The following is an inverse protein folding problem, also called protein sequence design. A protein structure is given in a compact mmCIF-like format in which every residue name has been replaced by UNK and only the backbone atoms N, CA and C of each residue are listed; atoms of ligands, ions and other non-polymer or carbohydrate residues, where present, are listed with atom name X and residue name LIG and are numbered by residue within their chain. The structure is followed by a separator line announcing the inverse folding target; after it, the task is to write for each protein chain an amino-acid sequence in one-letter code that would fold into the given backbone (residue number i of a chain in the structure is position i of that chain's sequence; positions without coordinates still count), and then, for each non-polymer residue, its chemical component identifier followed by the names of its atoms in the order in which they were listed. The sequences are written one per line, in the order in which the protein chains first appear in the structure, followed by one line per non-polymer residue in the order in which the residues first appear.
data_IF_693322686117
#
_entry.id   IF_693322686117
#
_cell.length_a   1.000
_cell.length_b   1.000
_cell.length_c   1.000
_cell.angle_alpha   90.00
_cell.angle_beta   90.00
_cell.angle_gamma   90.00
#
_symmetry.space_group_name_H-M   'P 1'
#
loop_
_entity.id
_entity.type
_entity.pdbx_description
1 polymer ?
#
# COMPACT_ATOMS: atom_id res chain seq x y z
N UNK A 1 -5.86 -3.12 12.38
CA UNK A 1 -7.21 -3.40 11.45
C UNK A 1 -6.72 -4.23 10.24
N UNK A 2 -7.14 -5.13 9.58
CA UNK A 2 -6.67 -6.18 8.56
C UNK A 2 -6.30 -5.34 7.30
N UNK A 3 -5.12 -5.73 6.50
CA UNK A 3 -5.71 -5.36 4.49
C UNK A 3 -7.08 -5.01 4.20
N UNK A 4 -7.71 -6.47 4.03
CA UNK A 4 -9.03 -6.53 3.79
C UNK A 4 -9.91 -5.83 4.42
N UNK A 5 -10.31 -5.72 5.48
CA UNK A 5 -11.16 -4.42 5.89
C UNK A 5 -11.04 -3.10 5.79
N UNK A 6 -9.45 -2.99 5.60
CA UNK A 6 -8.85 -1.44 5.36
C UNK A 6 -9.51 -1.21 4.08
N UNK A 7 -9.41 -1.78 3.18
CA UNK A 7 -9.25 -1.81 1.67
C UNK A 7 -11.06 -1.91 1.35
N UNK A 8 -11.72 -3.18 1.94
CA UNK A 8 -12.98 -2.60 1.87
C UNK A 8 -14.13 -1.41 2.62
N UNK A 9 -13.45 -1.06 3.27
CA UNK A 9 -13.64 0.21 3.80
C UNK A 9 -13.40 1.47 2.88
N UNK A 10 -12.41 1.64 1.98
CA UNK A 10 -11.75 2.63 1.22
C UNK A 10 -12.48 2.10 0.02
N UNK A 11 -13.11 1.45 -0.40
CA UNK A 11 -14.07 0.61 -1.74
C UNK A 11 -16.00 1.13 -1.31
N UNK A 12 -16.06 1.05 -0.54
CA UNK A 12 -17.80 1.30 0.38
C UNK A 12 -17.50 2.46 0.57
N UNK A 13 -16.25 3.70 0.66
CA UNK A 13 -16.31 5.12 1.64
C UNK A 13 -17.49 6.07 0.65
N UNK A 14 -18.49 6.43 1.51
CA UNK A 14 -19.44 7.41 1.01
C UNK A 14 -19.03 8.02 -0.41
N UNK A 15 -19.36 8.63 -0.87
CA UNK A 15 -19.10 9.05 -2.26
C UNK A 15 -20.25 10.39 -2.02
N UNK A 16 -19.08 11.45 -1.42
CA UNK A 16 -19.56 12.74 -1.61
C UNK A 16 -19.73 13.29 -2.51
N UNK A 17 -20.19 14.01 -3.53
CA UNK A 17 -19.87 14.61 -4.50
C UNK A 17 -19.48 16.29 -4.24
N UNK A 18 -19.25 16.72 -3.23
CA UNK A 18 -18.27 17.36 -3.29
C UNK A 18 -16.84 17.37 -2.82
N UNK A 19 -16.52 15.96 -2.32
CA UNK A 19 -14.74 15.33 -1.59
C UNK A 19 -14.70 14.48 -3.16
N UNK A 20 -13.94 14.81 -3.52
CA UNK A 20 -13.41 13.83 -4.64
C UNK A 20 -13.17 12.22 -3.37
N UNK A 21 -14.10 11.42 -4.18
CA UNK A 21 -13.85 9.67 -3.88
C UNK A 21 -12.54 9.73 -3.82
N UNK A 22 -12.45 8.35 -2.91
CA UNK A 22 -10.74 8.54 -2.75
C UNK A 22 -10.21 7.01 -4.09
N UNK A 23 -9.26 8.01 -4.67
CA UNK A 23 -8.62 7.02 -5.07
C UNK A 23 -7.42 6.70 -4.99
N UNK A 24 -7.46 5.02 -4.85
CA UNK A 24 -6.75 4.33 -3.73
C UNK A 24 -5.59 3.69 -4.95
N UNK A 25 -4.76 3.65 -4.71
CA UNK A 25 -3.12 2.58 -5.10
C UNK A 25 -2.99 1.87 -4.41
N UNK A 26 -2.99 0.25 -4.93
CA UNK A 26 -2.93 -1.10 -4.22
C UNK A 26 -1.38 -1.92 -4.43
N UNK A 27 -0.97 -1.42 -3.84
CA UNK A 27 0.70 -2.35 -4.29
C UNK A 27 0.95 -3.86 -3.53
N UNK A 28 0.54 -4.19 -4.22
CA UNK A 28 1.29 -6.13 -3.74
C UNK A 28 2.36 -6.48 -3.89
N UNK A 29 2.90 -6.91 -3.09
CA UNK A 29 4.46 -7.23 -2.69
C UNK A 29 4.42 -8.41 -2.83
N UNK A 30 5.99 -8.91 -3.67
CA UNK A 30 6.07 -10.73 -3.51
C UNK A 30 5.41 -11.87 -3.96
N UNK A 31 5.33 -13.16 -4.13
CA UNK A 31 4.68 -14.03 -5.01
C UNK A 31 3.33 -14.48 -4.05
N UNK A 32 3.79 -14.61 -2.63
CA UNK A 32 2.80 -15.35 -1.82
C UNK A 32 1.67 -14.14 -2.00
N UNK A 33 1.59 -12.71 -1.63
CA UNK A 33 0.49 -11.76 -1.73
C UNK A 33 -0.03 -11.47 -3.32
N UNK A 34 0.71 -11.95 -4.39
CA UNK A 34 0.59 -11.84 -5.65
C UNK A 34 -0.66 -13.23 -5.81
N UNK A 35 -0.26 -14.65 -5.35
CA UNK A 35 -1.33 -15.59 -5.60
C UNK A 35 -2.63 -15.20 -5.06
N UNK A 36 -2.22 -14.66 -3.91
CA UNK A 36 -3.32 -14.06 -2.57
C UNK A 36 -4.17 -13.79 -3.04
N UNK A 37 -3.87 -12.59 -4.25
CA UNK A 37 -4.94 -11.39 -4.86
C UNK A 37 -5.38 -12.11 -5.97
N UNK A 38 -4.45 -12.80 -6.75
CA UNK A 38 -5.02 -13.00 -8.19
C UNK A 38 -6.32 -14.28 -8.23
N UNK A 39 -5.33 -15.35 -7.39
CA UNK A 39 -5.75 -16.38 -7.05
C UNK A 39 -7.86 -15.97 -6.28
N UNK A 40 -8.25 -14.80 -6.12
CA UNK A 40 -9.79 -14.72 -5.59
C UNK A 40 -9.23 -14.63 -4.24
N UNK A 41 -8.38 -14.73 -3.57
CA UNK A 41 -8.39 -14.84 -1.69
C UNK A 41 -9.41 -13.14 -1.09
N UNK A 42 -8.83 -12.21 -2.18
CA UNK A 42 -9.48 -11.29 -1.80
C UNK A 42 -10.89 -11.29 -1.83
N UNK A 43 -11.32 -11.85 -2.86
CA UNK A 43 -13.14 -11.65 -3.02
C UNK A 43 -13.65 -12.38 -2.05
N UNK A 44 -13.20 -13.20 -1.35
CA UNK A 44 -14.10 -13.73 -0.19
C UNK A 44 -13.98 -12.63 1.14
N UNK A 45 -13.42 -11.77 1.49
CA UNK A 45 -13.42 -10.92 2.28
C UNK A 45 -13.65 -9.37 1.85
N UNK A 46 -13.73 -9.06 0.10
CA UNK A 46 -13.59 -7.71 -0.01
C UNK A 46 -15.05 -8.03 -1.44
N UNK A 47 -15.90 -7.68 -0.92
CA UNK A 47 -17.25 -7.34 -2.12
C UNK A 47 -17.96 -5.77 -1.87
N UNK A 48 -18.60 -5.72 -3.25
CA UNK A 48 -19.21 -4.72 -3.23
C UNK A 48 -20.53 -4.83 -3.45
N UNK A 49 -21.54 -3.73 -2.92
CA UNK A 49 -23.06 -3.92 -2.94
C UNK A 49 -23.76 -2.71 -2.83
N UNK A 50 -22.79 -1.63 -3.15
CA UNK A 50 -23.92 -0.84 -3.49
C UNK A 50 -23.07 0.11 -4.85
N UNK A 51 -23.97 0.61 -5.53
CA UNK A 51 -23.01 1.38 -7.40
C UNK A 51 -22.19 1.69 -6.76
N UNK A 52 -22.21 2.63 -6.37
CA UNK A 52 -21.21 3.35 -5.76
C UNK A 52 -19.51 2.44 -5.51
N UNK A 53 -19.93 1.43 -4.79
CA UNK A 53 -18.74 0.78 -4.45
C UNK A 53 -18.42 -0.21 -5.85
N UNK A 54 -19.09 0.14 -6.83
CA UNK A 54 -18.81 -1.12 -7.82
C UNK A 54 -18.30 -0.33 -9.06
N UNK A 55 -18.28 1.30 -8.69
CA UNK A 55 -18.01 2.15 -9.51
C UNK A 55 -16.42 2.47 -9.09
N UNK A 56 -16.40 2.66 -7.83
CA UNK A 56 -15.01 2.54 -6.93
C UNK A 56 -14.32 1.27 -7.14
N UNK A 57 -14.62 0.15 -6.90
CA UNK A 57 -13.76 -0.80 -7.79
C UNK A 57 -13.44 -1.42 -8.70
N UNK A 58 -13.91 -0.64 -9.64
CA UNK A 58 -13.73 -0.83 -11.03
C UNK A 58 -13.04 0.20 -11.84
N UNK A 59 -12.99 1.45 -11.25
CA UNK A 59 -12.11 2.95 -11.73
C UNK A 59 -11.11 3.68 -10.52
N UNK A 60 -11.66 3.41 -9.53
CA UNK A 60 -10.79 4.38 -8.49
C UNK A 60 -10.05 3.45 -7.59
N UNK A 61 -10.00 2.21 -7.90
CA UNK A 61 -8.84 0.94 -6.98
C UNK A 61 -8.04 0.55 -7.85
N UNK A 62 -6.62 1.03 -8.11
CA UNK A 62 -5.88 0.70 -9.25
C UNK A 62 -4.58 -0.27 -8.21
N UNK A 63 -4.30 -1.73 -8.67
CA UNK A 63 -3.87 -2.87 -8.03
C UNK A 63 -2.59 -3.13 -8.91
N UNK A 64 -1.38 -3.14 -8.44
CA UNK A 64 -0.01 -2.94 -8.87
C UNK A 64 0.68 -4.35 -8.31
N UNK A 65 0.99 -5.22 -9.08
CA UNK A 65 2.27 -6.19 -8.86
C UNK A 65 3.63 -6.05 -8.37
N UNK A 66 4.35 -6.22 -7.57
CA UNK A 66 5.66 -6.00 -7.76
C UNK A 66 6.85 -7.26 -6.73
N UNK A 67 7.08 -8.40 -7.40
CA UNK A 67 7.48 -9.48 -7.05
C UNK A 67 8.77 -9.09 -6.40
N UNK A 68 9.74 -7.98 -6.19
CA UNK A 68 10.77 -7.34 -5.54
C UNK A 68 10.67 -6.09 -4.98
N UNK A 69 11.77 -5.78 -4.16
CA UNK A 69 12.09 -4.83 -3.64
C UNK A 69 12.88 -3.48 -3.99
N UNK A 70 13.53 -4.00 -5.10
CA UNK A 70 14.51 -3.10 -5.96
C UNK A 70 13.16 -2.61 -7.17
N UNK A 71 12.37 -3.16 -7.78
CA UNK A 71 10.91 -2.86 -8.00
C UNK A 71 10.29 -1.81 -7.82
N UNK A 72 9.79 -1.77 -6.49
CA UNK A 72 9.01 -0.79 -5.27
C UNK A 72 10.02 0.63 -5.53
N UNK A 73 11.09 0.46 -5.07
CA UNK A 73 11.86 1.35 -4.86
C UNK A 73 11.80 2.06 -6.40
N UNK A 74 12.24 1.41 -7.47
CA UNK A 74 12.39 2.54 -9.18
C UNK A 74 10.71 2.36 -9.16
N UNK A 75 9.74 1.79 -8.82
CA UNK A 75 8.26 2.05 -9.28
C UNK A 75 7.87 3.40 -8.48
N UNK A 76 8.11 3.94 -7.41
CA UNK A 76 8.20 4.93 -6.26
C UNK A 76 8.81 5.72 -6.93
N UNK A 77 10.16 5.75 -7.47
CA UNK A 77 10.81 7.01 -7.53
C UNK A 77 10.37 7.51 -9.12
N UNK A 78 9.87 6.34 -10.09
CA UNK A 78 9.15 7.37 -11.38
C UNK A 78 7.99 7.74 -10.84
N UNK A 79 6.76 7.60 -9.91
CA UNK A 79 6.16 8.28 -9.57
C UNK A 79 6.16 9.20 -9.25
N UNK A 80 6.85 9.49 -8.17
CA UNK A 80 7.14 10.51 -7.72
C UNK A 80 8.00 11.90 -8.78
N UNK A 81 8.59 11.18 -9.93
CA UNK A 81 9.53 12.33 -11.18
C UNK A 81 8.69 12.62 -12.16
N UNK A 82 7.25 12.22 -11.97
CA UNK A 82 6.02 12.46 -12.83
C UNK A 82 5.31 13.33 -12.51
N UNK A 83 5.35 14.85 -12.86
CA UNK A 83 4.26 15.96 -12.44
C UNK A 83 2.65 15.91 -12.55
N UNK A 84 2.34 14.90 -13.82
CA UNK A 84 1.49 14.75 -14.66
C UNK A 84 0.90 13.84 -14.76
N UNK A 85 1.70 12.41 -13.25
CA UNK A 85 0.99 11.34 -13.11
C UNK A 85 -0.20 10.72 -12.29
N UNK A 86 -0.51 9.93 -12.12
CA UNK A 86 -1.92 9.35 -11.75
C UNK A 86 -2.01 9.84 -10.19
N UNK A 87 -2.71 10.72 -9.58
CA UNK A 87 -2.24 10.82 -8.10
C UNK A 87 -3.85 9.97 -7.16
N UNK A 88 -3.68 9.55 -6.26
CA UNK A 88 -3.50 9.15 -5.24
C UNK A 88 -3.56 9.40 -4.09
N UNK A 89 -5.32 9.02 -3.11
CA UNK A 89 -5.33 9.64 -2.19
C UNK A 89 -4.86 8.64 -0.81
N UNK A 90 -4.70 7.62 -1.56
CA UNK A 90 -4.26 6.15 -0.35
C UNK A 90 -3.20 5.77 -1.24
N UNK A 91 -2.61 5.32 -0.55
CA UNK A 91 -1.69 3.96 -0.79
C UNK A 91 -1.61 2.89 -0.20
N UNK A 92 -1.94 1.87 -0.27
CA UNK A 92 -1.98 0.40 0.82
C UNK A 92 -0.85 -0.25 -0.05
N UNK A 93 0.43 -0.47 0.95
CA UNK A 93 1.61 -1.19 0.63
C UNK A 93 1.03 -2.99 1.29
N UNK A 94 0.82 -3.65 0.57
CA UNK A 94 0.12 -4.92 1.03
C UNK A 94 2.06 -5.76 0.85
N UNK A 95 2.07 -6.66 1.81
CA UNK A 95 3.77 -7.58 1.51
C UNK A 95 4.77 -7.02 1.97
N UNK A 96 5.37 -6.18 2.22
CA UNK A 96 6.27 -5.40 2.98
C UNK A 96 7.67 -6.07 3.19
N UNK A 97 6.85 -6.67 4.43
CA UNK A 97 7.23 -7.48 5.44
C UNK A 97 8.29 -8.79 4.92
N UNK A 98 7.41 -9.54 4.29
CA UNK A 98 7.91 -10.85 3.67
C UNK A 98 8.72 -10.50 2.90
N UNK A 99 9.09 -9.60 2.02
CA UNK A 99 10.36 -9.27 1.28
C UNK A 99 11.55 -8.96 1.56
N UNK A 100 11.40 -7.99 3.05
CA UNK A 100 12.55 -7.78 4.05
C UNK A 100 12.90 -8.85 4.97
N UNK A 101 12.29 -10.19 5.40
CA UNK A 101 12.71 -11.14 6.25
C UNK A 101 13.42 -11.40 6.34
N UNK A 102 14.07 -11.44 5.33
CA UNK A 102 15.45 -12.88 5.55
C UNK A 102 16.51 -11.71 5.22
N UNK A 103 16.69 -10.45 5.23
CA UNK A 103 17.68 -9.81 5.46
C UNK A 103 17.83 -9.52 6.81
N UNK A 104 19.11 -9.14 7.46
CA UNK A 104 19.84 -9.36 8.67
C UNK A 104 20.41 -8.00 8.99
N UNK A 105 20.18 -7.68 10.23
CA UNK A 105 20.93 -6.54 10.94
C UNK A 105 21.28 -5.21 10.20
N UNK A 106 22.06 -4.36 10.26
CA UNK A 106 22.38 -3.41 9.41
C UNK A 106 21.53 -2.98 7.99
N UNK A 107 21.84 -4.21 6.63
CA UNK A 107 21.15 -4.23 5.85
C UNK A 107 19.69 -4.21 5.80
N UNK A 108 18.91 -4.73 6.52
CA UNK A 108 17.56 -4.56 7.09
C UNK A 108 17.16 -3.21 7.35
N UNK A 109 18.14 -2.74 8.28
CA UNK A 109 17.56 -1.48 8.80
C UNK A 109 18.17 -0.14 7.11
N UNK A 110 19.03 -0.31 6.98
CA UNK A 110 19.12 0.22 5.49
C UNK A 110 18.15 0.07 4.65
N UNK A 111 17.83 -0.73 3.83
CA UNK A 111 16.60 -1.48 3.11
C UNK A 111 15.36 -0.70 3.82
N UNK A 112 14.99 -1.13 4.67
CA UNK A 112 13.33 -0.48 5.05
C UNK A 112 13.47 1.26 5.40
N UNK A 113 14.70 1.79 5.71
CA UNK A 113 14.65 3.16 5.33
C UNK A 113 14.34 3.88 4.62
N UNK A 114 15.23 2.97 3.52
CA UNK A 114 15.08 3.44 1.86
C UNK A 114 13.68 3.21 1.38
N UNK A 115 12.76 2.17 1.35
CA UNK A 115 11.60 1.99 1.05
C UNK A 115 11.04 2.76 1.67
N UNK A 116 11.30 2.60 3.05
CA UNK A 116 9.81 3.66 3.98
C UNK A 116 9.85 5.13 3.57
N UNK A 117 10.49 5.66 3.62
CA UNK A 117 11.28 6.87 3.32
C UNK A 117 10.55 7.42 1.74
N UNK A 118 11.24 6.29 0.69
CA UNK A 118 10.00 6.72 -0.26
C UNK A 118 9.07 6.74 -0.14
N UNK A 119 7.92 5.95 0.07
CA UNK A 119 6.99 5.32 0.11
C UNK A 119 5.94 6.84 0.78
N UNK A 120 6.59 7.06 2.20
CA UNK A 120 5.85 8.24 3.08
C UNK A 120 5.66 9.43 2.84
N UNK A 121 7.07 9.73 1.55
CA UNK A 121 6.79 11.02 1.04
C UNK A 121 6.40 11.17 -0.52
N UNK A 122 5.11 10.16 -0.80
CA UNK A 122 3.94 10.29 -1.70
C UNK A 122 3.14 11.29 -0.88
N UNK A 123 2.37 12.24 -2.12
CA UNK A 123 1.11 12.91 -1.49
C UNK A 123 0.49 12.41 -1.36
N UNK A 124 0.60 11.11 -0.58
CA UNK A 124 -0.62 10.02 -0.26
C UNK A 124 -0.99 9.95 1.31
N UNK A 125 -1.94 9.44 1.82
CA UNK A 125 -2.26 8.50 2.80
C UNK A 125 -1.82 7.05 2.32
N UNK A 126 -0.30 6.77 3.15
CA UNK A 126 0.16 5.63 2.92
C UNK A 126 0.30 4.49 3.80
N UNK A 127 -0.64 3.82 3.77
CA UNK A 127 -0.90 2.56 5.19
C UNK A 127 0.36 1.35 4.20
N UNK A 128 0.79 0.54 5.77
CA UNK A 128 1.48 -0.86 5.17
C UNK A 128 0.43 -1.94 5.60
N UNK A 129 0.36 -2.75 5.85
CA UNK A 129 -0.39 -4.05 5.63
C UNK A 129 0.36 -5.46 5.11
N UNK A 130 0.90 -6.52 6.13
CA UNK A 130 0.11 -6.42 7.35
C UNK A 130 0.73 -5.18 8.29
N UNK A 131 -0.17 -4.98 9.66
CA UNK A 131 0.37 -4.69 10.42
C UNK A 131 2.02 -5.03 11.31
N UNK A 132 3.30 -4.77 11.09
CA UNK A 132 3.93 -5.01 11.65
C UNK A 132 3.68 -5.38 13.08
N UNK A 133 4.47 -6.09 14.10
CA UNK A 133 4.12 -6.16 15.25
C UNK A 133 4.87 -5.13 16.36
N UNK A 134 4.37 -4.42 17.20
CA UNK A 134 4.67 -3.15 17.68
C UNK A 134 6.27 -2.77 18.28
N UNK A 135 6.76 -3.70 18.72
CA UNK A 135 8.00 -4.40 19.41
C UNK A 135 9.09 -4.34 18.29
N UNK A 136 8.91 -4.33 16.91
CA UNK A 136 9.41 -5.28 15.90
C UNK A 136 10.70 -4.16 15.30
N UNK A 137 11.64 -4.23 14.40
CA UNK A 137 12.18 -2.93 14.08
C UNK A 137 12.13 -2.73 13.21
N UNK A 138 11.18 -3.16 12.00
CA UNK A 138 10.13 -2.55 11.16
C UNK A 138 9.18 -1.38 11.53
N UNK A 139 8.49 -2.08 12.74
CA UNK A 139 7.53 -0.88 13.30
C UNK A 139 8.09 0.17 13.73
N UNK A 140 9.15 -0.10 14.57
CA UNK A 140 10.04 1.02 14.85
C UNK A 140 10.51 2.38 14.30
N UNK A 141 10.76 1.81 12.64
CA UNK A 141 11.70 2.22 11.81
C UNK A 141 10.26 2.80 10.95
N UNK A 142 8.87 2.34 11.20
CA UNK A 142 8.08 2.82 10.18
C UNK A 142 7.74 4.07 10.92
N UNK A 143 7.34 3.90 12.05
CA UNK A 143 6.61 5.11 13.07
C UNK A 143 7.89 6.18 13.26
N UNK A 144 9.29 5.63 12.97
CA UNK A 144 10.24 7.00 13.48
C UNK A 144 10.25 7.85 12.06
N UNK A 145 10.16 7.10 11.17
CA UNK A 145 10.17 7.86 9.20
C UNK A 145 9.04 8.66 9.30
N UNK A 146 7.49 8.13 9.64
CA UNK A 146 6.73 8.66 9.74
C UNK A 146 6.59 9.99 10.61
N UNK A 147 7.25 10.14 11.40
CA UNK A 147 7.05 11.29 12.27
C UNK A 147 8.68 12.23 11.63
N UNK A 148 9.42 11.72 11.15
CA UNK A 148 10.42 12.64 10.47
C UNK A 148 10.37 13.19 8.97
N UNK A 149 8.91 12.73 8.29
CA UNK A 149 8.71 13.28 6.61
C UNK A 149 7.41 14.07 7.03
N UNK A 150 6.34 13.86 7.51
CA UNK A 150 5.14 14.76 8.89
C UNK A 150 5.51 15.77 9.16
#
# INVERSE_FOLDING_TARGET
MQFEERLQQLVESDWSLDQSSPNVLVIVLGDTARKYVELGGLKEHVTTNTVAGHVASRERVSVVFLGRVKYLYMYLTRMQAQANGPQYSNVLVYGLWDLTATQEGPQQLRLLSLVLRQCLSLPSKVEFYPEPPSSSVPARLLRFWDHIIR
#
